data_IF_753213756621
#
_entry.id   IF_753213756621
#
_cell.length_a   1.000
_cell.length_b   1.000
_cell.length_c   1.000
_cell.angle_alpha   90.00
_cell.angle_beta   90.00
_cell.angle_gamma   90.00
#
_symmetry.space_group_name_H-M   'P 1'
#
loop_
_entity.id
_entity.type
_entity.pdbx_description
1 polymer ?
#
# COMPACT_ATOMS: atom_id res chain seq x y z
N UNK A 1 59.51 21.48 -25.07
CA UNK A 1 58.71 23.01 -24.99
C UNK A 1 58.19 23.63 -26.12
N UNK A 2 57.00 22.99 -26.48
CA UNK A 2 55.90 23.28 -27.26
C UNK A 2 55.34 24.45 -27.78
N UNK A 3 55.13 25.03 -29.21
CA UNK A 3 54.67 26.41 -29.47
C UNK A 3 53.38 26.29 -29.47
N UNK A 4 53.15 27.82 -29.21
CA UNK A 4 52.14 28.62 -30.05
C UNK A 4 50.72 27.81 -30.81
N UNK A 5 49.04 28.08 -30.43
CA UNK A 5 48.63 29.29 -31.22
C UNK A 5 46.93 29.25 -30.25
N UNK A 6 46.65 30.28 -30.59
CA UNK A 6 44.81 30.72 -30.22
C UNK A 6 44.23 31.13 -31.37
N UNK A 7 43.50 30.39 -31.41
CA UNK A 7 42.43 30.33 -32.04
C UNK A 7 41.05 30.84 -31.49
N UNK A 8 40.41 32.13 -31.51
CA UNK A 8 39.06 32.27 -31.02
C UNK A 8 38.20 32.35 -32.43
N UNK A 9 36.82 32.05 -31.94
CA UNK A 9 35.42 32.59 -32.22
C UNK A 9 34.33 32.04 -32.18
N UNK A 10 33.42 32.50 -31.29
CA UNK A 10 31.76 32.65 -31.37
C UNK A 10 30.89 31.37 -31.37
N UNK A 11 29.63 31.38 -30.67
CA UNK A 11 28.80 32.53 -29.78
C UNK A 11 27.73 31.24 -29.77
N UNK A 12 27.45 30.75 -28.72
CA UNK A 12 25.82 30.05 -27.67
C UNK A 12 25.43 30.56 -26.43
N UNK A 13 24.36 31.47 -26.35
CA UNK A 13 24.23 32.06 -25.39
C UNK A 13 23.12 31.53 -24.49
N UNK A 14 23.66 31.30 -23.13
CA UNK A 14 22.63 31.77 -22.11
C UNK A 14 22.22 30.81 -20.88
N UNK A 15 22.86 31.77 -19.66
CA UNK A 15 22.28 31.39 -18.40
C UNK A 15 22.64 30.41 -17.42
N UNK A 16 23.70 30.53 -16.88
CA UNK A 16 23.51 29.86 -15.25
C UNK A 16 22.05 29.58 -14.82
N UNK A 17 22.55 27.82 -14.48
CA UNK A 17 21.91 27.10 -14.11
C UNK A 17 21.65 27.62 -12.24
N UNK A 18 21.30 28.05 -11.86
CA UNK A 18 21.24 28.70 -10.66
C UNK A 18 20.07 27.52 -9.40
N UNK A 19 20.25 27.21 -8.69
CA UNK A 19 19.95 26.34 -7.59
C UNK A 19 18.56 26.63 -7.59
N UNK A 20 17.35 25.24 -8.09
CA UNK A 20 16.17 25.00 -7.34
C UNK A 20 15.88 23.78 -6.52
N UNK A 21 16.63 23.89 -5.73
CA UNK A 21 15.84 23.09 -4.48
C UNK A 21 14.19 23.38 -4.26
N UNK A 22 13.26 22.57 -4.32
CA UNK A 22 11.80 22.93 -4.27
C UNK A 22 11.81 23.27 -2.93
N UNK A 23 11.44 24.61 -2.85
CA UNK A 23 10.75 25.30 -1.52
C UNK A 23 9.97 24.48 -0.79
N UNK A 24 10.21 23.96 0.61
CA UNK A 24 9.56 23.87 1.42
C UNK A 24 8.08 24.05 0.69
N UNK A 25 6.80 23.45 0.18
CA UNK A 25 5.53 24.32 0.13
C UNK A 25 5.03 23.90 1.61
N UNK A 26 4.70 25.34 2.54
CA UNK A 26 4.08 24.94 3.60
C UNK A 26 2.81 24.54 3.16
N UNK A 27 2.57 22.89 3.89
CA UNK A 27 1.11 22.33 3.65
C UNK A 27 0.20 23.05 4.62
N UNK A 28 -0.75 24.21 4.23
CA UNK A 28 -1.85 25.01 5.14
C UNK A 28 -2.51 23.39 5.15
N UNK A 29 -2.39 23.21 6.78
CA UNK A 29 -3.50 22.54 7.51
C UNK A 29 -4.64 23.09 7.41
N UNK A 30 -5.04 22.69 6.27
CA UNK A 30 -6.68 22.87 6.00
C UNK A 30 -7.48 22.00 7.07
N UNK A 31 -8.21 22.16 8.09
CA UNK A 31 -9.09 21.54 8.97
C UNK A 31 -9.71 20.53 8.11
N UNK A 32 -9.16 19.34 7.74
CA UNK A 32 -10.65 18.34 7.20
C UNK A 32 -11.75 18.52 8.72
N UNK A 33 -12.80 19.27 8.03
CA UNK A 33 -14.12 19.13 8.54
C UNK A 33 -14.51 17.64 8.28
N UNK A 34 -14.37 16.45 9.19
CA UNK A 34 -14.71 15.56 9.53
C UNK A 34 -16.48 15.83 9.42
N UNK A 35 -17.18 15.66 8.40
CA UNK A 35 -17.78 15.06 8.44
C UNK A 35 -18.42 13.82 8.43
N UNK A 36 -19.25 13.57 9.28
CA UNK A 36 -19.48 12.20 10.24
C UNK A 36 -20.14 11.25 8.93
N UNK A 37 -19.83 10.90 7.78
CA UNK A 37 -20.75 10.26 6.92
C UNK A 37 -21.43 9.02 7.26
N UNK A 38 -22.31 8.98 7.28
CA UNK A 38 -23.45 7.68 7.32
C UNK A 38 -24.36 7.65 5.79
N UNK A 39 -24.47 6.22 5.45
CA UNK A 39 -24.62 5.80 4.29
C UNK A 39 -25.91 6.24 4.07
N UNK A 40 -26.57 6.66 2.61
CA UNK A 40 -27.97 6.72 2.76
C UNK A 40 -28.94 5.57 3.27
N UNK A 41 -30.27 5.78 4.03
CA UNK A 41 -31.07 4.53 4.14
C UNK A 41 -31.11 3.37 3.06
N UNK A 42 -31.77 4.01 2.00
CA UNK A 42 -31.56 3.29 0.67
C UNK A 42 -30.33 2.44 -0.08
N UNK A 43 -29.41 2.79 0.39
CA UNK A 43 -28.03 1.96 -0.21
C UNK A 43 -27.98 0.84 0.45
N UNK A 44 -28.40 -0.40 0.26
CA UNK A 44 -28.28 -1.73 0.80
C UNK A 44 -26.51 -1.93 0.93
N UNK A 45 -25.95 -3.09 2.06
CA UNK A 45 -24.61 -2.77 2.13
C UNK A 45 -24.86 -4.38 3.50
N UNK A 46 -24.32 -5.49 2.65
CA UNK A 46 -23.93 -6.69 4.31
C UNK A 46 -22.78 -5.74 5.21
N UNK A 47 -22.37 -4.42 5.29
CA UNK A 47 -21.04 -3.86 6.12
C UNK A 47 -21.90 -2.66 6.66
N UNK A 48 -22.53 -2.80 7.92
CA UNK A 48 -22.82 -1.58 8.07
C UNK A 48 -21.82 -0.48 8.54
N UNK A 49 -21.67 0.55 8.10
CA UNK A 49 -20.46 1.91 8.57
C UNK A 49 -21.17 2.40 9.74
N UNK A 50 -20.41 3.12 11.07
CA UNK A 50 -20.87 3.60 12.04
C UNK A 50 -19.50 4.87 11.63
N UNK A 51 -20.60 6.15 12.29
CA UNK A 51 -19.61 7.13 12.57
C UNK A 51 -18.57 6.99 13.43
N UNK A 52 -18.28 6.43 14.12
CA UNK A 52 -16.93 6.07 14.95
C UNK A 52 -15.73 5.24 14.39
N UNK A 53 -16.29 4.90 12.81
CA UNK A 53 -15.11 4.23 11.97
C UNK A 53 -14.53 5.82 11.50
N UNK A 54 -15.12 6.76 11.33
CA UNK A 54 -14.26 7.99 10.71
C UNK A 54 -13.77 8.11 9.53
N UNK A 55 -14.65 6.72 8.37
CA UNK A 55 -14.67 7.16 6.81
C UNK A 55 -14.71 8.64 6.37
N UNK A 56 -13.70 8.86 5.09
CA UNK A 56 -14.21 9.72 4.58
C UNK A 56 -15.34 9.40 3.46
N UNK A 57 -16.12 10.24 2.62
CA UNK A 57 -17.29 9.93 1.89
C UNK A 57 -16.90 9.37 0.84
N UNK A 58 -16.24 8.65 0.09
CA UNK A 58 -14.92 7.80 -0.88
C UNK A 58 -15.00 6.57 -0.15
N UNK A 59 -14.35 6.43 0.83
CA UNK A 59 -14.08 5.43 1.72
C UNK A 59 -15.61 4.30 2.14
N UNK A 60 -16.39 5.40 2.37
CA UNK A 60 -18.02 4.87 2.54
C UNK A 60 -18.92 4.60 1.57
N UNK A 61 -18.55 5.04 0.17
CA UNK A 61 -18.90 4.55 -1.12
C UNK A 61 -18.55 3.31 -1.54
N UNK A 62 -17.10 3.59 -1.20
CA UNK A 62 -16.09 2.44 -2.02
C UNK A 62 -16.57 1.50 -0.64
N UNK A 63 -16.91 0.89 0.52
CA UNK A 63 -17.38 -0.28 1.46
C UNK A 63 -19.12 -0.31 1.16
N UNK A 64 -19.34 0.66 0.38
CA UNK A 64 -21.00 0.08 0.29
C UNK A 64 -21.17 -1.02 -1.63
N UNK A 65 -20.36 0.37 -1.89
CA UNK A 65 -19.96 -0.86 -3.56
C UNK A 65 -19.36 -2.69 -3.21
N UNK A 66 -18.01 -2.79 -1.76
CA UNK A 66 -18.06 -4.11 -1.59
C UNK A 66 -18.34 -4.75 -1.19
N UNK A 67 -19.26 -4.34 -0.37
CA UNK A 67 -20.23 -5.20 0.47
C UNK A 67 -22.02 -5.07 0.18
N UNK A 68 -21.92 -4.44 -1.14
CA UNK A 68 -23.17 -4.55 -1.88
C UNK A 68 -23.68 -5.98 -1.92
N UNK A 69 -24.82 -6.80 -1.47
CA UNK A 69 -25.11 -7.95 -1.52
C UNK A 69 -25.73 -8.35 -3.03
N UNK A 70 -25.94 -7.83 -3.79
CA UNK A 70 -26.07 -8.41 -5.27
C UNK A 70 -24.59 -8.36 -6.22
N UNK A 71 -23.64 -7.95 -5.37
CA UNK A 71 -22.86 -8.02 -6.96
C UNK A 71 -22.34 -8.91 -6.52
N UNK A 72 -21.61 -9.27 -7.98
CA UNK A 72 -20.82 -10.87 -8.33
C UNK A 72 -19.75 -11.09 -7.42
N UNK A 73 -19.54 -12.33 -6.88
CA UNK A 73 -18.71 -12.60 -5.18
C UNK A 73 -17.75 -13.00 -6.34
N UNK A 74 -17.08 -13.41 -7.64
CA UNK A 74 -16.15 -13.70 -8.10
C UNK A 74 -15.46 -12.12 -8.63
N UNK A 75 -15.97 -11.32 -8.83
CA UNK A 75 -15.41 -9.79 -8.99
C UNK A 75 -13.95 -9.59 -8.54
N UNK A 76 -12.67 -9.42 -9.01
CA UNK A 76 -11.09 -9.04 -8.51
C UNK A 76 -11.51 -7.57 -7.77
N UNK A 77 -11.32 -7.64 -6.57
CA UNK A 77 -11.35 -6.35 -6.11
C UNK A 77 -10.17 -5.63 -5.62
N UNK A 78 -9.14 -6.75 -5.61
CA UNK A 78 -7.77 -6.63 -5.00
C UNK A 78 -6.72 -6.59 -6.20
N UNK A 79 -5.41 -6.40 -6.43
CA UNK A 79 -4.56 -6.58 -7.26
C UNK A 79 -3.37 -6.54 -7.02
N UNK A 80 -2.14 -7.02 -6.32
CA UNK A 80 -0.79 -6.65 -5.99
C UNK A 80 -0.17 -7.48 -6.13
N UNK A 81 1.54 -7.31 -6.79
CA UNK A 81 2.29 -8.08 -6.85
C UNK A 81 1.70 -9.86 -7.48
N UNK A 82 0.94 -9.94 -8.48
CA UNK A 82 0.20 -11.00 -8.93
C UNK A 82 -0.85 -11.77 -8.12
N UNK A 83 -0.84 -11.28 -6.71
CA UNK A 83 -2.43 -11.82 -5.79
C UNK A 83 -3.62 -11.14 -5.97
N UNK A 84 -4.49 -12.25 -6.36
CA UNK A 84 -5.74 -10.96 -6.33
C UNK A 84 -6.99 -11.79 -5.71
N UNK A 85 -7.13 -10.55 -5.04
CA UNK A 85 -8.25 -10.61 -3.84
C UNK A 85 -9.72 -10.31 -4.31
N UNK A 86 -10.68 -11.29 -4.16
CA UNK A 86 -12.21 -11.49 -4.86
C UNK A 86 -13.06 -11.33 -3.45
N UNK A 87 -14.29 -10.75 -4.24
CA UNK A 87 -15.26 -10.04 -3.20
C UNK A 87 -15.47 -11.06 -2.32
N UNK A 88 -15.88 -12.13 -2.66
CA UNK A 88 -16.26 -12.72 -1.90
C UNK A 88 -15.05 -12.88 -0.47
N UNK A 89 -14.45 -12.82 -1.00
CA UNK A 89 -13.01 -12.96 0.80
C UNK A 89 -12.91 -11.64 1.20
N UNK A 90 -13.40 -10.58 0.71
CA UNK A 90 -14.07 -9.30 1.36
C UNK A 90 -15.36 -9.43 2.23
N UNK A 91 -16.25 -10.07 1.72
CA UNK A 91 -17.72 -10.54 2.58
C UNK A 91 -17.34 -10.86 3.91
N UNK A 92 -15.90 -11.75 4.36
CA UNK A 92 -15.82 -12.49 5.42
C UNK A 92 -15.62 -11.54 6.53
N UNK A 93 -15.20 -9.95 6.14
CA UNK A 93 -14.85 -9.08 6.74
C UNK A 93 -16.56 -8.55 7.84
N UNK A 94 -17.89 -8.60 7.26
CA UNK A 94 -18.80 -8.48 7.42
C UNK A 94 -19.21 -9.31 8.68
N UNK A 95 -20.04 -8.70 9.89
CA UNK A 95 -19.85 -9.10 10.92
C UNK A 95 -20.57 -10.74 11.40
N UNK A 96 -20.34 -11.12 12.69
CA UNK A 96 -20.17 -12.66 12.95
C UNK A 96 -19.94 -13.33 11.68
N UNK A 97 -18.61 -13.30 10.92
CA UNK A 97 -18.03 -14.54 10.01
C UNK A 97 -16.62 -14.57 10.49
N UNK A 98 -16.11 -15.43 10.29
CA UNK A 98 -15.02 -15.85 10.66
C UNK A 98 -13.89 -15.23 9.15
N UNK A 99 -12.98 -14.09 9.72
CA UNK A 99 -11.56 -13.47 8.25
C UNK A 99 -11.37 -15.00 7.89
N UNK A 100 -11.36 -14.94 6.31
CA UNK A 100 -10.49 -15.93 5.70
C UNK A 100 -9.36 -15.45 6.05
N UNK A 101 -8.09 -16.48 5.67
CA UNK A 101 -6.45 -16.61 5.30
C UNK A 101 -6.40 -15.32 4.15
N UNK A 102 -7.26 -15.18 3.32
CA UNK A 102 -6.82 -14.72 2.56
C UNK A 102 -7.08 -13.13 2.53
N UNK A 103 -7.95 -12.83 3.67
CA UNK A 103 -7.78 -11.33 4.11
C UNK A 103 -6.61 -11.11 4.70
N UNK A 104 -6.09 -12.10 5.82
CA UNK A 104 -4.81 -11.31 6.13
C UNK A 104 -4.01 -11.69 5.41
N UNK A 105 -3.51 -12.18 4.31
CA UNK A 105 -2.67 -12.28 3.25
C UNK A 105 -2.38 -11.05 2.24
N UNK A 106 -3.94 -10.54 2.16
CA UNK A 106 -3.88 -8.88 1.26
C UNK A 106 -3.34 -8.22 2.30
N UNK A 107 -3.73 -8.51 3.87
CA UNK A 107 -3.35 -7.35 4.71
C UNK A 107 -1.85 -6.98 4.86
N UNK A 108 -1.38 -8.23 4.87
CA UNK A 108 0.07 -8.48 5.14
C UNK A 108 1.01 -7.65 3.65
N UNK A 109 0.08 -8.06 2.53
CA UNK A 109 0.62 -7.71 1.34
C UNK A 109 0.50 -5.89 1.20
N UNK A 110 -0.52 -5.63 1.59
CA UNK A 110 -0.71 -3.90 1.58
C UNK A 110 0.28 -3.69 2.71
N UNK A 111 0.51 -3.99 3.59
CA UNK A 111 1.71 -3.95 4.66
C UNK A 111 2.95 -3.03 4.17
N UNK A 112 3.28 -4.81 3.38
CA UNK A 112 5.15 -4.69 2.97
C UNK A 112 5.03 -4.00 2.19
N UNK A 113 3.82 -3.38 0.84
CA UNK A 113 4.03 -2.69 0.03
C UNK A 113 3.81 -0.91 0.48
N UNK A 114 3.07 -0.82 1.60
CA UNK A 114 3.21 0.62 2.17
C UNK A 114 5.06 0.85 2.51
N UNK A 115 5.43 -0.25 3.63
CA UNK A 115 6.85 -0.12 3.89
C UNK A 115 7.66 0.10 2.90
N UNK A 116 7.75 -0.45 1.31
CA UNK A 116 8.47 -0.05 0.74
C UNK A 116 8.28 0.77 -0.12
N UNK A 117 7.29 1.95 0.09
CA UNK A 117 7.37 3.34 -0.02
C UNK A 117 7.58 4.02 0.69
N UNK A 118 7.99 3.82 2.26
CA UNK A 118 8.64 4.66 2.87
C UNK A 118 9.86 5.14 2.80
N UNK A 119 10.53 6.25 3.10
CA UNK A 119 11.83 6.29 3.29
C UNK A 119 12.91 5.57 4.07
N UNK A 120 12.46 5.39 5.24
CA UNK A 120 12.55 4.25 6.49
C UNK A 120 11.87 3.02 6.57
N UNK A 121 11.66 1.94 5.84
CA UNK A 121 11.35 0.97 6.58
C UNK A 121 11.66 0.41 7.06
N UNK A 122 10.64 -0.63 7.97
CA UNK A 122 11.11 -1.08 9.28
C UNK A 122 10.74 -2.29 9.67
N UNK A 123 9.71 -2.54 8.87
CA UNK A 123 8.76 -3.93 9.74
C UNK A 123 8.95 -4.65 8.36
N UNK A 124 8.84 -5.84 8.05
CA UNK A 124 8.54 -7.18 7.37
C UNK A 124 6.85 -7.41 7.96
N UNK A 125 5.72 -7.54 7.07
CA UNK A 125 4.80 -8.20 8.03
C UNK A 125 4.91 -9.58 6.90
N UNK A 126 4.59 -10.66 7.70
CA UNK A 126 4.37 -12.18 6.60
C UNK A 126 3.07 -12.64 7.03
N UNK A 127 3.09 -13.82 5.64
CA UNK A 127 1.18 -14.11 5.48
C UNK A 127 1.42 -14.88 6.72
N UNK A 128 0.23 -15.53 6.64
CA UNK A 128 0.17 -16.86 7.61
C UNK A 128 0.67 -18.11 7.52
N UNK A 129 1.00 -18.54 5.96
CA UNK A 129 1.41 -19.48 5.08
C UNK A 129 2.80 -19.68 6.23
N UNK A 130 3.66 -18.18 5.90
CA UNK A 130 4.96 -18.31 6.84
C UNK A 130 4.39 -19.43 8.15
N UNK A 131 4.12 -19.21 9.05
CA UNK A 131 3.96 -20.12 10.38
C UNK A 131 3.11 -21.65 10.08
N UNK A 132 2.55 -21.68 9.05
CA UNK A 132 2.49 -23.38 8.37
C UNK A 132 4.04 -23.66 7.98
N UNK A 133 4.45 -23.35 7.37
CA UNK A 133 5.66 -24.15 7.02
C UNK A 133 6.76 -24.03 8.14
N UNK A 134 6.81 -22.71 8.58
CA UNK A 134 7.82 -23.31 10.25
C UNK A 134 6.95 -24.28 11.15
N UNK A 135 5.63 -24.34 11.16
CA UNK A 135 5.43 -25.79 11.92
C UNK A 135 5.32 -27.28 11.36
N UNK A 136 5.40 -27.49 10.34
CA UNK A 136 5.68 -28.25 9.46
C UNK A 136 6.78 -28.88 9.08
N UNK A 137 7.75 -27.75 9.44
CA UNK A 137 9.50 -28.40 9.91
C UNK A 137 9.96 -27.99 8.61
N UNK A 138 10.00 -27.06 7.64
CA UNK A 138 10.49 -26.66 6.35
C UNK A 138 11.65 -26.33 6.98
N UNK A 139 12.64 -26.12 6.08
CA UNK A 139 13.65 -25.70 6.48
C UNK A 139 13.88 -24.48 6.13
N UNK A 140 15.25 -23.55 6.70
CA UNK A 140 15.87 -22.72 6.88
C UNK A 140 16.18 -22.05 4.79
N UNK A 141 16.68 -22.62 4.63
CA UNK A 141 16.73 -22.69 2.83
C UNK A 141 15.82 -22.66 1.74
N UNK A 142 14.06 -23.58 2.72
CA UNK A 142 13.22 -23.54 1.67
C UNK A 142 12.15 -22.40 2.35
N UNK A 143 12.54 -22.10 3.36
CA UNK A 143 11.57 -20.57 3.88
C UNK A 143 12.46 -19.41 3.21
N UNK A 144 13.24 -19.23 2.97
CA UNK A 144 14.23 -18.50 2.31
C UNK A 144 13.78 -18.10 0.78
N UNK A 145 13.58 -19.16 0.34
CA UNK A 145 13.24 -19.54 -1.26
C UNK A 145 11.63 -19.16 -1.35
N UNK A 146 11.19 -19.68 -0.66
CA UNK A 146 9.38 -19.02 -0.92
C UNK A 146 9.51 -17.56 -0.66
N UNK A 147 9.75 -17.20 0.69
CA UNK A 147 9.51 -15.83 1.26
C UNK A 147 10.28 -14.75 0.81
N UNK A 148 11.55 -14.90 0.97
CA UNK A 148 12.74 -13.38 1.31
C UNK A 148 12.16 -12.70 -0.14
N UNK A 149 11.69 -12.80 -1.37
CA UNK A 149 11.87 -12.61 -2.22
C UNK A 149 10.44 -11.23 -1.84
N UNK A 150 9.42 -11.68 -1.60
CA UNK A 150 8.69 -10.71 -2.13
C UNK A 150 8.26 -10.15 -0.12
N UNK A 151 8.68 -10.98 0.69
CA UNK A 151 8.01 -10.86 1.97
C UNK A 151 9.15 -10.23 3.08
N UNK A 152 10.57 -10.41 3.01
CA UNK A 152 11.42 -9.89 3.96
C UNK A 152 12.84 -9.44 2.57
N UNK A 153 12.73 -8.45 2.10
CA UNK A 153 13.22 -7.32 1.51
C UNK A 153 14.17 -6.99 2.03
N UNK A 154 15.71 -6.62 2.02
CA UNK A 154 16.39 -5.91 2.52
C UNK A 154 15.71 -5.13 3.20
N UNK A 155 16.27 -4.47 4.00
CA UNK A 155 15.84 -3.13 4.85
C UNK A 155 16.67 -3.07 5.44
N UNK A 156 17.38 -1.72 5.75
CA UNK A 156 18.89 -1.49 6.53
C UNK A 156 18.09 -1.18 7.73
N UNK A 157 17.08 -0.72 8.40
CA UNK A 157 16.16 -0.47 9.57
C UNK A 157 15.41 -1.53 9.82
N UNK A 158 15.38 -2.86 10.40
CA UNK A 158 14.88 -3.36 10.58
C UNK A 158 14.52 -3.75 12.21
N UNK A 159 13.33 -2.87 12.68
CA UNK A 159 13.35 -3.47 13.61
C UNK A 159 13.35 -4.58 14.74
N UNK A 160 13.81 -4.72 15.42
CA UNK A 160 14.24 -5.91 16.71
C UNK A 160 12.66 -5.83 17.42
N UNK A 161 11.67 -6.31 17.06
CA UNK A 161 10.63 -6.79 18.37
C UNK A 161 10.48 -8.01 19.02
#
# INVERSE_FOLDING_TARGET
DSTYTESSIRFGSSSKMTHLFPTATEVKNVPMHTIKHTLSKFIKTNFTITPAMSLTEEEAQLSAYVFHPFNDLGEILFKLDGFEGIRKDFMTLCPAKIVETEIAHMMALKVNWTQKQMLTPTKWTLPPAFVHSINKGDTIEEIIEEYAKYWMPDFENLSHV
#
